data_IF_684523553508
#
_entry.id   IF_684523553508
#
_cell.length_a   1.000
_cell.length_b   1.000
_cell.length_c   1.000
_cell.angle_alpha   90.00
_cell.angle_beta   90.00
_cell.angle_gamma   90.00
#
_symmetry.space_group_name_H-M   'P 1'
#
loop_
_entity.id
_entity.type
_entity.pdbx_description
1 polymer ?
#
# COMPACT_ATOMS: atom_id res chain seq x y z
N UNK A 1 -12.61 -16.60 6.58
CA UNK A 1 -12.27 -15.67 5.64
C UNK A 1 -12.87 -14.49 5.60
N UNK A 2 -13.95 -13.99 4.92
CA UNK A 2 -15.11 -13.42 4.72
C UNK A 2 -15.25 -12.33 5.71
N UNK A 3 -15.38 -12.42 6.78
CA UNK A 3 -15.91 -11.82 8.44
C UNK A 3 -14.48 -11.43 8.91
N UNK A 4 -12.97 -12.19 8.34
CA UNK A 4 -11.88 -11.34 8.80
C UNK A 4 -11.62 -9.56 8.07
N UNK A 5 -12.15 -9.97 6.45
CA UNK A 5 -12.11 -8.72 5.32
C UNK A 5 -12.84 -7.70 5.82
N UNK A 6 -14.38 -8.37 6.30
CA UNK A 6 -15.16 -7.24 7.30
C UNK A 6 -14.93 -6.65 8.39
N UNK A 7 -14.44 -7.44 9.18
CA UNK A 7 -13.90 -6.57 10.24
C UNK A 7 -12.31 -5.48 10.18
N UNK A 8 -11.65 -5.63 9.16
CA UNK A 8 -10.82 -5.07 8.64
C UNK A 8 -11.07 -3.82 8.24
N UNK A 9 -12.49 -3.44 7.34
CA UNK A 9 -13.06 -2.66 6.31
C UNK A 9 -14.08 -1.86 7.79
N UNK A 10 -14.24 -2.65 8.93
CA UNK A 10 -15.88 -1.95 9.39
C UNK A 10 -14.87 -0.46 10.10
N UNK A 11 -13.86 -0.51 10.81
CA UNK A 11 -13.37 1.71 10.92
C UNK A 11 -13.38 2.40 9.87
N UNK A 12 -13.01 1.89 8.19
CA UNK A 12 -13.21 2.77 7.02
C UNK A 12 -14.87 2.81 7.11
N UNK A 13 -15.91 1.90 7.23
CA UNK A 13 -16.97 2.58 7.12
C UNK A 13 -17.83 3.33 8.06
N UNK A 14 -17.52 2.99 9.13
CA UNK A 14 -17.33 3.98 10.59
C UNK A 14 -17.41 5.40 10.41
N UNK A 15 -15.74 5.30 9.88
CA UNK A 15 -15.16 6.90 9.55
C UNK A 15 -16.27 7.42 8.65
N UNK A 16 -16.39 7.03 7.50
CA UNK A 16 -17.13 7.36 6.01
C UNK A 16 -18.55 7.92 6.98
N UNK A 17 -19.22 7.42 7.77
CA UNK A 17 -20.53 7.68 8.07
C UNK A 17 -20.14 9.10 9.11
N UNK A 18 -19.20 9.64 9.20
CA UNK A 18 -19.09 10.38 10.07
C UNK A 18 -18.82 11.95 8.70
N UNK A 19 -20.16 12.49 9.20
CA UNK A 19 -19.20 14.09 8.05
C UNK A 19 -19.15 15.04 9.22
N UNK A 20 -18.07 15.80 8.88
CA UNK A 20 -17.24 16.95 9.43
C UNK A 20 -17.62 17.87 8.84
N UNK A 21 -18.16 18.95 9.08
CA UNK A 21 -17.78 20.44 8.54
C UNK A 21 -17.07 21.16 8.97
N UNK A 22 -16.19 21.07 10.02
CA UNK A 22 -15.12 22.31 10.42
C UNK A 22 -13.68 21.45 9.55
N UNK A 23 -13.25 22.61 9.06
CA UNK A 23 -11.98 22.49 8.11
C UNK A 23 -10.96 22.37 8.67
N UNK A 24 -10.68 22.95 9.71
CA UNK A 24 -9.87 22.91 10.94
C UNK A 24 -9.49 21.40 11.47
N UNK A 25 -10.67 20.68 11.38
CA UNK A 25 -10.57 18.99 12.09
C UNK A 25 -9.99 18.71 10.85
N UNK A 26 -10.88 18.60 9.73
CA UNK A 26 -10.27 17.82 8.51
C UNK A 26 -9.09 17.96 8.22
N UNK A 27 -8.38 19.23 8.68
CA UNK A 27 -6.83 19.20 8.12
C UNK A 27 -5.81 18.66 9.47
N UNK A 28 -6.72 18.51 10.46
CA UNK A 28 -5.98 17.84 11.56
C UNK A 28 -5.97 16.25 11.44
N UNK A 29 -6.71 16.11 10.95
CA UNK A 29 -6.82 14.47 10.50
C UNK A 29 -6.19 13.94 9.08
N UNK A 30 -6.03 14.80 8.46
CA UNK A 30 -5.42 14.77 6.91
C UNK A 30 -3.70 14.31 7.74
N UNK A 31 -3.20 15.62 8.54
CA UNK A 31 -2.13 15.88 8.87
C UNK A 31 -1.63 14.31 10.30
N UNK A 32 -2.88 13.73 11.16
CA UNK A 32 -2.57 12.61 11.47
C UNK A 32 -2.25 11.33 10.94
N UNK A 33 -3.19 10.99 9.75
CA UNK A 33 -3.42 10.24 9.15
C UNK A 33 -1.84 9.86 8.33
N UNK A 34 -1.53 11.40 7.52
CA UNK A 34 0.27 11.06 7.26
C UNK A 34 1.05 10.94 8.64
N UNK A 35 1.11 11.01 10.03
CA UNK A 35 2.11 10.86 11.18
C UNK A 35 1.84 9.17 11.15
N UNK A 36 0.31 8.61 11.40
CA UNK A 36 0.17 7.22 11.00
C UNK A 36 0.51 6.73 9.68
N UNK A 37 0.59 7.04 8.91
CA UNK A 37 1.39 5.80 7.99
C UNK A 37 3.43 5.94 8.19
N UNK A 38 3.68 6.72 8.84
CA UNK A 38 5.10 6.91 8.88
C UNK A 38 5.27 5.93 10.10
N UNK A 39 4.43 6.18 11.09
CA UNK A 39 4.31 5.32 12.56
C UNK A 39 4.21 3.34 12.25
N UNK A 40 3.24 3.14 11.01
CA UNK A 40 2.87 2.20 10.77
C UNK A 40 4.37 1.24 10.18
N UNK A 41 5.27 2.70 8.78
CA UNK A 41 6.31 1.87 8.28
C UNK A 41 7.59 1.76 9.58
N UNK A 42 7.18 2.79 10.63
CA UNK A 42 8.39 2.46 11.43
C UNK A 42 8.10 0.92 11.90
N UNK A 43 7.05 0.67 12.03
CA UNK A 43 6.71 -1.04 13.06
C UNK A 43 7.16 -2.33 12.10
N UNK A 44 6.85 -2.02 11.05
CA UNK A 44 7.23 -3.15 10.13
C UNK A 44 8.59 -2.72 9.89
N UNK A 45 9.29 -1.69 9.83
CA UNK A 45 10.71 -1.66 9.77
C UNK A 45 11.44 -2.88 11.40
N UNK A 46 10.68 -2.39 12.68
CA UNK A 46 10.86 -2.89 13.81
C UNK A 46 10.16 -4.41 13.88
N UNK A 47 9.33 -4.50 12.67
CA UNK A 47 8.86 -6.52 13.04
C UNK A 47 9.61 -6.70 11.78
N UNK A 48 10.78 -5.94 10.55
CA UNK A 48 11.30 -7.31 10.27
C UNK A 48 12.54 -7.39 10.64
N UNK A 49 13.12 -6.27 11.67
CA UNK A 49 14.31 -6.82 12.81
C UNK A 49 13.72 -8.10 13.91
N UNK A 50 13.12 -8.27 13.70
CA UNK A 50 12.23 -9.70 14.81
C UNK A 50 12.84 -10.75 13.72
N UNK A 51 13.15 -10.68 12.72
CA UNK A 51 12.86 -12.17 11.98
C UNK A 51 14.16 -12.66 11.98
N UNK A 52 14.32 -14.23 12.32
CA UNK A 52 15.81 -15.11 12.25
C UNK A 52 16.17 -15.01 11.16
N UNK A 53 17.52 -15.15 11.23
CA UNK A 53 18.82 -14.77 9.86
C UNK A 53 17.96 -13.73 9.19
N UNK A 54 18.12 -12.92 9.10
CA UNK A 54 17.61 -10.93 9.19
C UNK A 54 18.52 -11.47 7.37
N UNK A 55 19.64 -11.85 7.36
CA UNK A 55 20.57 -11.51 5.85
C UNK A 55 20.08 -12.35 5.26
N UNK A 56 19.53 -13.39 4.88
CA UNK A 56 18.89 -14.04 4.06
C UNK A 56 17.51 -13.82 3.79
N UNK A 57 16.87 -13.48 5.00
CA UNK A 57 14.93 -13.09 4.74
C UNK A 57 15.35 -11.51 3.88
N UNK A 58 15.95 -10.89 4.34
CA UNK A 58 16.24 -9.66 3.77
C UNK A 58 16.74 -9.49 2.07
N UNK A 59 17.68 -10.64 1.78
CA UNK A 59 17.78 -10.89 0.40
C UNK A 59 16.91 -10.84 -0.62
N UNK A 60 15.83 -12.66 0.14
CA UNK A 60 15.09 -12.72 -0.71
C UNK A 60 14.00 -11.88 -0.26
N UNK A 61 13.43 -11.35 0.13
CA UNK A 61 12.56 -9.46 0.03
C UNK A 61 12.87 -9.13 -0.55
N UNK A 62 14.60 -8.35 -0.78
CA UNK A 62 15.06 -7.64 -1.58
C UNK A 62 14.51 -8.17 -3.41
N UNK A 63 14.82 -9.63 -3.61
CA UNK A 63 14.62 -10.33 -4.98
C UNK A 63 13.28 -10.14 -5.29
N UNK A 64 12.45 -10.51 -4.20
CA UNK A 64 10.86 -10.47 -4.39
C UNK A 64 10.40 -9.30 -4.64
N UNK A 65 10.18 -8.44 -3.95
CA UNK A 65 10.03 -6.84 -4.36
C UNK A 65 10.85 -6.58 -5.93
N UNK A 66 12.05 -6.66 -5.54
CA UNK A 66 12.44 -6.01 -6.90
C UNK A 66 11.83 -6.96 -8.52
N UNK A 67 11.83 -8.17 -8.19
CA UNK A 67 11.20 -9.00 -9.58
C UNK A 67 9.56 -8.45 -9.26
N UNK A 68 9.18 -8.65 -8.34
CA UNK A 68 7.23 -8.14 -8.54
C UNK A 68 7.57 -6.37 -9.21
N UNK A 69 8.46 -5.72 -8.82
CA UNK A 69 8.21 -4.02 -8.94
C UNK A 69 8.69 -4.02 -10.75
N UNK A 70 9.56 -4.52 -11.28
CA UNK A 70 10.18 -4.87 -12.47
C UNK A 70 9.00 -5.40 -13.23
N UNK A 71 8.46 -6.68 -13.10
CA UNK A 71 7.15 -7.23 -14.04
C UNK A 71 6.05 -6.58 -13.51
N UNK A 72 5.38 -6.00 -12.95
CA UNK A 72 4.41 -4.65 -12.29
C UNK A 72 4.43 -3.71 -12.97
N UNK A 73 5.95 -3.42 -13.16
CA UNK A 73 5.89 -1.78 -13.93
C UNK A 73 5.66 -1.93 -15.63
N UNK A 74 6.75 -2.69 -15.97
CA UNK A 74 6.53 -2.78 -17.66
C UNK A 74 5.54 -3.17 -17.51
N UNK A 75 4.47 -4.45 -17.11
CA UNK A 75 3.60 -5.07 -17.43
C UNK A 75 2.60 -2.97 -17.69
N UNK A 76 2.68 -2.33 -16.89
CA UNK A 76 1.64 -1.58 -16.89
C UNK A 76 2.13 -0.16 -17.76
N UNK A 77 3.15 -0.05 -17.99
CA UNK A 77 4.13 0.71 -18.56
C UNK A 77 3.48 0.62 -19.81
N UNK A 78 3.21 -0.67 -20.24
CA UNK A 78 2.48 -1.08 -21.77
C UNK A 78 1.54 -0.96 -21.99
N UNK A 79 0.90 -1.30 -21.07
CA UNK A 79 -0.63 -1.28 -21.01
C UNK A 79 -0.82 0.32 -21.07
N UNK A 80 -0.52 1.65 -20.42
CA UNK A 80 -1.21 2.86 -20.27
C UNK A 80 -1.04 3.67 -21.64
N UNK A 81 0.24 3.44 -22.75
CA UNK A 81 -0.48 4.23 -24.28
C UNK A 81 -1.51 3.44 -24.59
N UNK A 82 -1.63 2.06 -24.52
CA UNK A 82 -3.18 1.32 -24.94
C UNK A 82 -4.28 2.15 -25.07
N UNK A 83 -4.40 2.57 -23.13
CA UNK A 83 -5.58 3.06 -22.26
C UNK A 83 -5.82 4.37 -23.26
N UNK A 84 -4.62 5.50 -23.08
CA UNK A 84 -4.29 6.45 -23.55
C UNK A 84 -5.22 6.82 -25.09
N UNK A 85 -5.38 5.64 -25.79
CA UNK A 85 -5.46 6.04 -27.07
C UNK A 85 -7.19 5.24 -27.29
N UNK A 86 -7.38 4.67 -26.25
CA UNK A 86 -9.29 3.59 -26.35
C UNK A 86 -9.82 4.90 -25.49
N UNK A 87 -9.11 5.55 -24.31
CA UNK A 87 -10.25 6.49 -23.65
C UNK A 87 -9.26 7.98 -22.88
N UNK A 88 -9.13 8.56 -24.12
CA UNK A 88 -8.46 10.02 -24.15
C UNK A 88 -8.55 10.85 -23.09
N UNK A 89 -7.80 10.92 -21.83
CA UNK A 89 -7.96 11.82 -20.74
C UNK A 89 -7.85 13.37 -21.22
N UNK A 90 -8.92 13.68 -20.85
CA UNK A 90 -8.85 15.65 -21.47
C UNK A 90 -7.83 15.55 -19.98
N UNK A 91 -6.70 15.77 -20.20
CA UNK A 91 -5.42 16.60 -19.64
C UNK A 91 -5.94 17.83 -19.65
N UNK A 92 -6.36 18.86 -18.46
CA UNK A 92 -6.10 19.85 -17.86
C UNK A 92 -4.96 20.33 -18.28
N UNK A 93 -4.32 20.79 -18.81
CA UNK A 93 -2.76 21.15 -19.25
C UNK A 93 -2.01 21.93 -17.91
N UNK A 94 -3.02 22.72 -16.91
CA UNK A 94 -2.70 23.61 -15.70
C UNK A 94 -2.26 23.00 -14.63
N UNK A 95 -2.01 21.51 -14.71
CA UNK A 95 -1.48 21.16 -13.42
C UNK A 95 0.07 21.38 -13.33
N UNK A 96 0.37 21.96 -12.49
CA UNK A 96 2.08 22.41 -12.37
C UNK A 96 2.27 21.02 -12.07
N UNK A 97 3.44 20.57 -12.95
CA UNK A 97 3.92 18.79 -12.74
C UNK A 97 4.94 19.61 -11.59
N UNK A 98 4.80 18.26 -10.75
CA UNK A 98 5.21 18.08 -9.56
C UNK A 98 6.78 18.38 -10.05
N UNK A 99 8.01 19.28 -9.94
CA UNK A 99 9.62 18.24 -10.18
C UNK A 99 9.68 17.21 -9.68
N UNK A 100 10.16 16.04 -10.43
CA UNK A 100 10.46 14.94 -9.85
C UNK A 100 11.37 14.56 -8.72
N UNK A 101 12.58 15.38 -8.52
CA UNK A 101 13.01 15.35 -7.54
C UNK A 101 11.96 15.30 -6.25
N UNK A 102 11.32 16.07 -6.11
CA UNK A 102 10.03 16.03 -4.58
C UNK A 102 9.41 14.57 -4.97
N UNK A 103 9.09 14.14 -5.73
CA UNK A 103 8.59 12.94 -5.53
C UNK A 103 9.45 11.55 -5.44
N UNK A 104 10.77 11.83 -5.75
CA UNK A 104 11.79 10.69 -5.26
C UNK A 104 12.06 11.02 -3.61
N UNK A 105 12.19 12.53 -3.43
CA UNK A 105 12.25 12.87 -2.22
C UNK A 105 10.84 12.18 -0.72
N UNK A 106 9.81 12.46 -1.56
CA UNK A 106 8.86 11.62 -0.56
C UNK A 106 9.62 10.25 -0.62
N UNK A 107 9.38 9.28 -1.68
CA UNK A 107 9.55 7.96 -1.79
C UNK A 107 11.12 7.51 -0.87
N UNK A 108 12.05 8.34 -0.71
CA UNK A 108 12.87 8.35 -0.61
C UNK A 108 12.87 8.37 1.58
N UNK A 109 12.33 9.21 1.80
CA UNK A 109 11.63 9.73 3.19
C UNK A 109 11.09 8.26 3.74
N UNK A 110 9.99 7.46 3.08
CA UNK A 110 9.37 6.32 3.62
C UNK A 110 10.40 5.50 3.53
N UNK A 111 11.83 4.77 2.57
CA UNK A 111 12.52 3.97 2.87
C UNK A 111 13.80 4.43 4.06
N UNK A 112 13.71 5.58 4.08
CA UNK A 112 14.66 5.77 5.81
C UNK A 112 14.04 5.75 6.88
N UNK A 113 12.33 5.91 6.87
CA UNK A 113 11.28 5.48 7.97
C UNK A 113 11.67 3.95 8.40
N UNK A 114 11.22 2.80 6.94
CA UNK A 114 11.52 1.69 7.35
C UNK A 114 12.49 1.39 7.69
N UNK A 115 14.05 1.49 7.12
CA UNK A 115 15.28 1.55 7.43
C UNK A 115 15.31 2.25 8.77
N UNK A 116 15.13 2.96 9.50
CA UNK A 116 14.90 3.86 11.08
C UNK A 116 14.65 2.82 11.87
N UNK A 117 13.03 2.05 11.49
CA UNK A 117 12.80 1.15 12.20
C UNK A 117 13.24 -0.01 12.28
N UNK A 118 13.92 -0.70 11.64
CA UNK A 118 14.64 -2.03 11.00
C UNK A 118 15.75 -1.62 12.32
N UNK A 119 16.85 -0.76 12.08
CA UNK A 119 17.70 -0.31 12.70
C UNK A 119 17.34 -0.17 13.90
N UNK A 120 16.03 0.89 14.50
CA UNK A 120 15.54 0.69 16.07
C UNK A 120 15.19 -0.83 16.30
N UNK A 121 14.92 -1.61 15.76
CA UNK A 121 15.02 -2.98 16.16
C UNK A 121 16.23 -3.80 16.26
N UNK A 122 16.79 -3.88 15.64
CA UNK A 122 18.07 -4.32 15.78
C UNK A 122 19.21 -3.42 17.10
N UNK A 123 18.89 -2.55 17.46
CA UNK A 123 19.61 -1.33 18.44
C UNK A 123 19.29 -2.24 19.73
N UNK A 124 17.53 -2.18 20.30
CA UNK A 124 16.92 -2.09 21.31
C UNK A 124 16.60 -3.51 21.65
N UNK A 125 16.55 -3.82 22.43
CA UNK A 125 16.78 -5.21 23.13
C UNK A 125 15.13 -5.63 24.25
N UNK A 126 14.45 -5.23 23.02
CA UNK A 126 12.69 -4.92 23.15
C UNK A 126 12.78 -6.03 22.54
N UNK A 127 11.52 -7.23 23.52
CA UNK A 127 10.57 -8.18 23.06
C UNK A 127 9.49 -7.02 22.06
N UNK A 128 9.29 -7.68 20.73
CA UNK A 128 9.15 -7.33 19.45
C UNK A 128 7.79 -7.78 19.34
N UNK A 129 7.19 -8.69 20.36
CA UNK A 129 5.58 -9.33 20.17
C UNK A 129 4.63 -8.26 20.21
N UNK A 130 4.87 -6.81 20.76
CA UNK A 130 3.70 -6.21 20.70
C UNK A 130 3.63 -5.54 19.50
N UNK A 131 4.90 -5.40 18.59
CA UNK A 131 4.71 -4.33 17.86
C UNK A 131 3.17 -4.89 16.55
N UNK A 132 3.04 -5.95 16.43
CA UNK A 132 1.95 -6.62 15.20
C UNK A 132 1.46 -6.22 15.39
N UNK A 133 0.57 -6.66 17.14
CA UNK A 133 -0.40 -5.85 17.76
C UNK A 133 -0.72 -4.36 17.26
N UNK A 134 0.54 -3.31 17.70
CA UNK A 134 0.34 -1.73 17.63
C UNK A 134 0.12 -1.39 16.22
N UNK A 135 0.36 -2.69 15.16
CA UNK A 135 0.60 -1.82 13.58
C UNK A 135 -0.97 -2.69 13.38
N UNK A 136 -1.68 -3.55 14.02
CA UNK A 136 -3.05 -3.25 13.44
C UNK A 136 -3.92 -2.52 14.18
N UNK A 137 -3.73 -2.51 15.50
CA UNK A 137 -4.66 -0.92 16.14
C UNK A 137 -4.29 0.24 15.53
N UNK A 138 -2.83 0.38 14.87
CA UNK A 138 -3.01 1.79 14.19
C UNK A 138 -3.64 1.55 13.05
N UNK A 139 -3.78 0.66 11.83
CA UNK A 139 -4.34 0.35 10.95
C UNK A 139 -5.56 0.66 11.19
N UNK A 140 -5.97 0.06 11.90
CA UNK A 140 -7.72 0.53 12.30
C UNK A 140 -8.45 1.74 12.57
N UNK A 141 -7.21 2.37 13.10
CA UNK A 141 -6.94 4.34 13.57
C UNK A 141 -6.81 4.81 11.60
N UNK A 142 -6.17 4.39 10.78
CA UNK A 142 -5.77 4.83 9.88
C UNK A 142 -6.84 4.52 9.04
N UNK A 143 -7.41 3.66 8.74
CA UNK A 143 -8.60 2.73 8.06
C UNK A 143 -9.67 4.17 8.47
N UNK A 144 -10.07 4.50 9.56
CA UNK A 144 -10.97 4.66 10.24
C UNK A 144 -11.06 6.24 9.83
N UNK A 145 -9.88 7.14 9.88
CA UNK A 145 -9.65 8.43 9.44
C UNK A 145 -9.56 8.28 7.89
N UNK A 146 -8.67 7.80 7.02
CA UNK A 146 -9.50 7.44 5.56
C UNK A 146 -10.83 7.45 5.26
N UNK A 147 -11.70 6.92 6.17
CA UNK A 147 -12.79 6.72 5.88
C UNK A 147 -13.75 8.30 6.23
N UNK A 148 -12.66 8.77 7.17
CA UNK A 148 -13.74 9.96 7.36
C UNK A 148 -13.16 11.20 6.10
N UNK A 149 -11.67 11.19 5.53
CA UNK A 149 -11.59 11.80 4.55
C UNK A 149 -12.38 11.59 3.13
N UNK A 150 -12.72 10.41 2.96
CA UNK A 150 -13.51 9.84 1.64
C UNK A 150 -14.84 10.65 1.45
N UNK A 151 -15.24 10.25 2.86
CA UNK A 151 -16.81 10.76 2.99
C UNK A 151 -16.79 12.54 3.13
N UNK A 152 -15.25 13.26 3.48
CA UNK A 152 -15.36 14.52 3.30
C UNK A 152 -14.89 15.28 2.01
N UNK A 153 -14.65 14.14 1.10
CA UNK A 153 -13.49 14.95 -0.25
C UNK A 153 -14.72 15.40 -1.31
N UNK A 154 -15.69 15.75 -1.13
CA UNK A 154 -17.20 15.74 -2.32
C UNK A 154 -17.60 15.37 -2.72
N UNK A 155 -16.78 13.99 -3.16
CA UNK A 155 -17.19 13.29 -3.58
C UNK A 155 -17.97 12.05 -3.59
N UNK A 156 -19.34 11.96 -4.11
CA UNK A 156 -20.16 11.01 -4.06
C UNK A 156 -20.03 9.51 -4.17
N UNK A 157 -20.09 8.41 -3.47
CA UNK A 157 -20.02 6.93 -3.64
C UNK A 157 -20.37 6.49 -5.07
N UNK A 158 -21.42 7.27 -5.85
CA UNK A 158 -21.94 7.28 -7.15
C UNK A 158 -21.11 8.11 -7.93
N UNK A 159 -20.66 9.20 -7.56
CA UNK A 159 -19.73 9.71 -8.99
C UNK A 159 -18.58 9.11 -8.75
N UNK A 160 -17.97 8.06 -7.65
CA UNK A 160 -16.91 7.13 -7.51
C UNK A 160 -17.05 6.12 -8.93
N UNK A 161 -17.93 5.32 -8.37
CA UNK A 161 -18.99 3.91 -9.16
C UNK A 161 -19.11 4.33 -10.46
N UNK A 162 -19.65 5.80 -10.89
CA UNK A 162 -20.16 6.33 -12.39
C UNK A 162 -19.07 6.11 -13.22
N UNK A 163 -17.95 6.60 -12.33
CA UNK A 163 -16.73 7.33 -13.66
C UNK A 163 -16.15 5.80 -14.29
N UNK A 164 -16.89 5.91 -15.51
CA UNK A 164 -16.78 5.01 -16.25
C UNK A 164 -14.85 5.29 -16.88
N UNK A 165 -14.47 6.58 -16.46
CA UNK A 165 -13.01 6.32 -17.44
C UNK A 165 -12.03 6.17 -16.09
N UNK A 166 -12.39 6.09 -14.91
CA UNK A 166 -11.54 5.37 -13.65
C UNK A 166 -11.92 3.95 -13.20
N UNK A 167 -13.11 3.54 -13.81
CA UNK A 167 -12.98 2.23 -13.77
C UNK A 167 -12.36 1.51 -14.85
N UNK A 168 -12.42 1.79 -15.87
CA UNK A 168 -11.72 1.42 -17.13
C UNK A 168 -10.26 1.23 -16.75
N UNK A 169 -9.65 2.16 -16.49
CA UNK A 169 -8.44 2.49 -15.90
C UNK A 169 -8.09 1.43 -15.07
N UNK A 170 -9.13 1.50 -13.93
CA UNK A 170 -8.93 0.52 -12.88
C UNK A 170 -8.36 -0.73 -13.05
N UNK A 171 -9.68 -1.07 -14.06
CA UNK A 171 -9.74 -2.89 -14.52
C UNK A 171 -8.64 -2.75 -15.31
N UNK A 172 -7.57 -2.19 -16.54
CA UNK A 172 -6.65 -2.38 -16.77
C UNK A 172 -5.34 -2.82 -15.78
N UNK A 173 -5.83 -2.07 -14.77
CA UNK A 173 -4.48 -1.79 -14.08
C UNK A 173 -4.18 -3.17 -13.07
N UNK A 174 -5.79 -3.55 -12.83
CA UNK A 174 -5.90 -4.99 -12.33
C UNK A 174 -5.27 -5.93 -13.05
N UNK A 175 -5.44 -6.38 -14.36
CA UNK A 175 -5.50 -6.85 -15.27
C UNK A 175 -3.96 -7.07 -15.81
N UNK A 176 -3.42 -6.06 -15.89
CA UNK A 176 -1.63 -5.58 -16.08
C UNK A 176 -1.07 -6.58 -14.79
N UNK A 177 -1.63 -5.92 -13.63
CA UNK A 177 -1.18 -5.72 -12.20
C UNK A 177 -1.24 -7.93 -11.86
N UNK A 178 -2.45 -8.19 -12.55
CA UNK A 178 -2.42 -9.92 -12.53
C UNK A 178 -1.25 -10.72 -13.76
N UNK A 179 -1.15 -10.37 -14.65
CA UNK A 179 -0.56 -10.64 -16.14
C UNK A 179 1.19 -10.73 -15.28
N UNK A 180 1.68 -9.67 -14.41
CA UNK A 180 2.73 -9.35 -13.93
C UNK A 180 2.98 -10.16 -12.61
N UNK A 181 1.97 -10.70 -12.09
CA UNK A 181 2.20 -11.63 -10.91
C UNK A 181 2.27 -13.01 -11.71
N UNK A 182 1.67 -13.60 -12.60
CA UNK A 182 1.77 -14.43 -13.29
C UNK A 182 3.41 -14.94 -13.88
N UNK A 183 4.09 -13.67 -14.90
CA UNK A 183 5.14 -13.51 -14.97
C UNK A 183 6.19 -13.19 -13.87
N UNK A 184 5.49 -13.05 -12.46
CA UNK A 184 6.99 -12.91 -11.55
C UNK A 184 7.02 -14.72 -10.43
N UNK A 185 5.49 -15.17 -10.65
CA UNK A 185 5.07 -16.34 -9.92
C UNK A 185 6.43 -17.63 -11.15
N UNK A 186 6.26 -17.28 -12.62
CA UNK A 186 7.48 -18.07 -12.76
C UNK A 186 8.48 -17.57 -12.77
N UNK A 187 9.52 -16.36 -12.82
CA UNK A 187 10.31 -16.28 -12.30
C UNK A 187 11.06 -16.69 -11.40
N UNK A 188 10.07 -16.72 -9.81
CA UNK A 188 10.76 -16.77 -9.21
C UNK A 188 10.58 -18.00 -8.10
N UNK A 189 9.58 -18.93 -9.11
CA UNK A 189 9.06 -20.49 -9.10
C UNK A 189 8.21 -20.42 -7.67
N UNK A 190 7.32 -18.95 -7.93
CA UNK A 190 6.41 -18.90 -6.48
C UNK A 190 4.83 -19.98 -6.94
N UNK A 191 4.60 -20.38 -5.86
CA UNK A 191 3.06 -21.02 -6.40
C UNK A 191 2.44 -19.43 -7.24
N UNK A 192 1.18 -19.71 -7.88
CA UNK A 192 0.43 -18.61 -8.28
C UNK A 192 -0.46 -17.77 -7.48
N UNK A 193 -0.83 -18.57 -6.64
CA UNK A 193 -1.97 -17.64 -5.80
C UNK A 193 -1.23 -16.82 -5.04
N UNK A 194 0.31 -17.37 -4.34
CA UNK A 194 0.59 -16.22 -3.58
C UNK A 194 1.60 -15.25 -4.48
N UNK A 195 1.87 -15.55 -5.71
CA UNK A 195 2.41 -14.61 -7.05
C UNK A 195 1.28 -13.51 -7.41
N UNK A 196 -0.14 -14.23 -7.05
CA UNK A 196 -1.37 -13.26 -7.34
C UNK A 196 -1.59 -12.36 -6.79
N UNK A 197 -1.22 -12.90 -4.96
CA UNK A 197 -1.58 -12.43 -4.01
C UNK A 197 -1.09 -11.12 -3.71
N UNK A 198 0.63 -11.44 -4.39
CA UNK A 198 1.15 -10.18 -4.15
C UNK A 198 1.20 -9.22 -5.04
N UNK A 199 0.39 -9.33 -6.21
CA UNK A 199 0.32 -8.25 -7.19
C UNK A 199 -0.98 -7.94 -7.32
N UNK A 200 -1.64 -8.22 -5.81
CA UNK A 200 -3.08 -7.83 -5.36
C UNK A 200 -3.26 -6.53 -4.66
N UNK A 201 -1.94 -5.99 -4.21
CA UNK A 201 -1.79 -4.67 -3.34
C UNK A 201 -2.54 -3.08 -3.74
N UNK A 202 -2.48 -3.39 -5.17
CA UNK A 202 -3.46 -2.10 -6.46
C UNK A 202 -3.12 -0.59 -5.37
N UNK A 203 -1.68 -0.34 -4.97
CA UNK A 203 -1.51 0.62 -4.35
C UNK A 203 -1.82 0.97 -3.18
N UNK A 204 -2.33 -0.17 -2.51
CA UNK A 204 -2.07 -0.29 -0.80
C UNK A 204 -1.64 -0.59 -0.35
N UNK A 205 -0.21 -0.75 -0.31
CA UNK A 205 0.80 -1.38 -0.09
C UNK A 205 0.93 -1.86 1.59
N UNK A 206 0.81 -0.72 2.46
CA UNK A 206 0.59 -1.15 3.91
C UNK A 206 -0.18 -1.98 4.26
N UNK A 207 -1.56 -2.04 3.87
CA UNK A 207 -2.49 -2.97 4.23
C UNK A 207 -2.30 -4.87 3.38
N UNK A 208 -1.71 -4.39 2.01
CA UNK A 208 -0.94 -5.50 1.58
C UNK A 208 -0.09 -6.52 2.27
N UNK A 209 1.26 -5.55 2.62
CA UNK A 209 1.96 -6.05 3.34
C UNK A 209 1.84 -7.09 4.69
N UNK A 210 0.54 -5.89 5.30
CA UNK A 210 0.14 -6.74 6.60
C UNK A 210 -0.20 -8.04 6.10
N UNK A 211 -1.27 -8.11 5.55
CA UNK A 211 -2.33 -9.22 4.76
C UNK A 211 -1.39 -10.50 4.39
N UNK A 212 0.11 -9.93 3.31
CA UNK A 212 1.26 -11.06 3.43
C UNK A 212 1.38 -11.65 3.91
N UNK A 213 2.14 -10.76 5.47
CA UNK A 213 2.91 -11.21 6.38
C UNK A 213 1.90 -11.87 7.16
N UNK A 214 0.76 -11.86 7.63
CA UNK A 214 -0.45 -12.46 8.24
C UNK A 214 -0.29 -13.99 7.79
N UNK A 215 -0.92 -14.09 5.94
CA UNK A 215 -0.75 -15.13 5.34
C UNK A 215 0.22 -16.31 5.30
N UNK A 216 1.12 -15.59 4.72
CA UNK A 216 2.35 -16.21 4.06
C UNK A 216 3.76 -15.71 4.59
N UNK A 217 4.01 -15.35 6.17
CA UNK A 217 4.97 -15.05 6.31
C UNK A 217 5.70 -13.53 6.35
N UNK A 218 6.77 -13.65 7.25
CA UNK A 218 7.27 -12.05 6.87
C UNK A 218 7.76 -11.59 6.03
N UNK A 219 8.99 -12.52 5.26
CA UNK A 219 9.33 -12.39 3.80
C UNK A 219 8.48 -11.98 2.84
N UNK A 220 7.56 -12.56 2.76
CA UNK A 220 6.38 -11.61 1.71
C UNK A 220 5.30 -11.05 2.53
N UNK A 221 5.23 -10.31 3.21
CA UNK A 221 4.59 -8.99 4.03
C UNK A 221 5.99 -7.81 3.76
N UNK A 222 7.12 -8.06 4.30
CA UNK A 222 8.18 -7.58 3.62
C UNK A 222 8.35 -6.61 2.57
N UNK A 223 8.17 -8.23 1.10
CA UNK A 223 8.19 -7.59 -0.45
C UNK A 223 6.98 -7.22 -0.67
N UNK A 224 5.91 -7.25 -0.17
CA UNK A 224 4.34 -6.64 -0.56
C UNK A 224 4.52 -5.03 -0.20
N UNK A 225 5.39 -4.93 0.61
CA UNK A 225 5.59 -3.27 1.19
C UNK A 225 6.59 -2.64 0.72
N UNK A 226 7.72 -3.09 0.03
CA UNK A 226 8.75 -2.55 -0.62
C UNK A 226 8.23 -2.33 -1.89
#
# INVERSE_FOLDING_TARGET
>A
MFSGMLFIFAPLVVGYLIPISRAALLEKINQSTSYLIYVILSLMGLSLAALDNLSSNLQSILLYAGTFFVCLSVCNLHALPIVDKIIPLQTNHNQNKLPLSSMALESVKLIVVVGGGLIAGLILPIGLEWVDTASEWILFLLLFFIGIQLRNSGLTLRQILLNKQGMAIAAIVIATCMLGGVIASVILDLPLYQALAMSSGFGWYSLAGILMGDAFGPVFGGASFL
#
